data_IF_565847485376
#
_entry.id   IF_565847485376
#
_cell.length_a   1.000
_cell.length_b   1.000
_cell.length_c   1.000
_cell.angle_alpha   90.00
_cell.angle_beta   90.00
_cell.angle_gamma   90.00
#
_symmetry.space_group_name_H-M   'P 1'
#
loop_
_entity.id
_entity.type
_entity.pdbx_description
1 polymer ?
#
# COMPACT_ATOMS: atom_id res chain seq x y z
N UNK A 1 -1.99 10.71 3.70
CA UNK A 1 -0.88 10.47 2.71
C UNK A 1 -2.03 10.22 1.65
N UNK A 2 -1.57 11.20 0.38
CA UNK A 2 -2.68 10.38 -1.12
C UNK A 2 -1.96 9.26 -1.47
N UNK A 3 -3.02 8.43 -1.72
CA UNK A 3 -2.72 7.12 -2.91
C UNK A 3 -1.47 7.38 -3.90
N UNK A 4 -1.16 8.50 -4.28
CA UNK A 4 0.25 8.35 -5.29
C UNK A 4 1.30 8.31 -4.28
N UNK A 5 1.29 9.34 -3.26
CA UNK A 5 2.34 9.57 -2.60
C UNK A 5 2.73 8.36 -2.08
N UNK A 6 2.08 7.28 -1.70
CA UNK A 6 2.48 6.32 -1.25
C UNK A 6 2.75 5.39 -1.99
N UNK A 7 2.39 5.08 -2.92
CA UNK A 7 3.16 4.35 -4.31
C UNK A 7 4.27 5.09 -3.78
N UNK A 8 4.45 6.13 -4.71
CA UNK A 8 5.99 6.30 -5.04
C UNK A 8 7.15 6.05 -3.28
N UNK A 9 6.89 6.26 -2.83
CA UNK A 9 7.05 6.32 -1.43
C UNK A 9 7.31 4.40 -1.22
N UNK A 10 6.57 3.67 -1.89
CA UNK A 10 6.64 2.28 -1.93
C UNK A 10 7.65 1.86 -2.53
N UNK A 11 8.05 2.55 -3.99
CA UNK A 11 8.48 2.19 -4.96
C UNK A 11 10.40 2.44 -4.88
N UNK A 12 10.31 3.54 -4.30
CA UNK A 12 12.02 4.59 -3.72
C UNK A 12 12.82 3.94 -4.74
N UNK A 13 12.10 4.31 -6.04
CA UNK A 13 12.96 4.64 -7.22
C UNK A 13 13.00 2.97 -7.93
N UNK A 14 12.31 2.49 -7.31
CA UNK A 14 11.92 0.53 -8.30
C UNK A 14 10.82 1.01 -9.41
N UNK A 15 11.09 0.88 -10.92
CA UNK A 15 10.45 0.47 -11.70
C UNK A 15 9.51 -0.84 -11.38
N UNK A 16 10.05 -2.04 -11.41
CA UNK A 16 9.70 -3.11 -10.91
C UNK A 16 8.05 -2.90 -10.11
N UNK A 17 7.47 -4.53 -9.71
CA UNK A 17 6.16 -4.42 -9.18
C UNK A 17 6.12 -4.85 -7.99
N UNK A 18 7.20 -4.27 -7.19
CA UNK A 18 8.01 -4.68 -5.37
C UNK A 18 9.10 -3.16 -5.80
N UNK A 19 9.59 -2.56 -4.08
CA UNK A 19 10.31 -1.78 -4.03
C UNK A 19 11.59 -2.28 -4.56
N UNK A 20 12.12 -3.63 -4.81
CA UNK A 20 13.23 -4.29 -4.55
C UNK A 20 13.26 -5.09 -6.39
N UNK A 21 12.32 -4.94 -7.40
CA UNK A 21 12.19 -5.24 -8.58
C UNK A 21 10.94 -6.03 -8.55
N UNK A 22 10.60 -7.04 -9.36
CA UNK A 22 9.86 -8.49 -10.09
C UNK A 22 9.93 -9.63 -9.54
N UNK A 23 10.40 -10.16 -8.35
CA UNK A 23 11.26 -11.06 -8.43
C UNK A 23 10.11 -11.83 -7.05
N UNK A 24 9.15 -12.29 -7.38
CA UNK A 24 8.47 -12.87 -6.37
C UNK A 24 8.81 -13.71 -5.31
N UNK A 25 9.85 -14.13 -5.61
CA UNK A 25 10.74 -15.42 -4.37
C UNK A 25 11.03 -14.53 -3.11
N UNK A 26 11.98 -13.57 -3.67
CA UNK A 26 11.98 -12.36 -2.22
C UNK A 26 11.57 -11.95 -1.19
N UNK A 27 9.79 -11.71 -2.15
CA UNK A 27 8.75 -10.81 -1.04
C UNK A 27 8.90 -11.02 0.22
N UNK A 28 9.18 -12.74 0.52
CA UNK A 28 9.04 -12.91 1.89
C UNK A 28 10.55 -12.44 2.80
N UNK A 29 11.31 -11.56 1.73
CA UNK A 29 12.26 -10.80 3.23
C UNK A 29 11.35 -8.87 3.38
N UNK A 30 10.93 -8.33 2.37
CA UNK A 30 9.88 -7.29 2.64
C UNK A 30 8.91 -7.53 3.53
N UNK A 31 8.04 -8.48 2.88
CA UNK A 31 6.31 -8.63 3.30
C UNK A 31 6.09 -9.57 4.21
N UNK A 32 5.25 -9.36 4.89
CA UNK A 32 4.26 -10.40 5.68
C UNK A 32 2.83 -10.46 5.08
N UNK A 33 2.94 -11.39 4.50
CA UNK A 33 1.56 -11.99 3.17
C UNK A 33 1.36 -13.09 3.46
N UNK A 34 -0.13 -13.84 2.66
CA UNK A 34 -0.36 -14.97 3.22
C UNK A 34 0.82 -16.06 3.54
N UNK A 35 1.57 -16.04 2.64
CA UNK A 35 2.83 -17.13 2.16
C UNK A 35 3.67 -17.47 3.85
N UNK A 36 4.00 -16.41 4.18
CA UNK A 36 4.82 -16.22 5.52
C UNK A 36 4.28 -15.37 7.00
N UNK A 37 2.56 -14.45 6.98
CA UNK A 37 2.37 -14.20 8.15
C UNK A 37 2.35 -15.22 8.93
N UNK A 38 1.84 -16.01 8.83
CA UNK A 38 0.97 -17.17 9.61
C UNK A 38 -0.29 -16.80 10.04
N UNK A 39 -0.89 -16.13 9.27
CA UNK A 39 -2.62 -15.52 9.69
C UNK A 39 -2.46 -14.32 10.18
N UNK A 40 -1.72 -13.71 10.48
CA UNK A 40 -1.78 -12.40 11.55
C UNK A 40 -0.31 -11.69 11.19
N UNK A 41 -0.45 -10.29 12.07
CA UNK A 41 -0.27 -8.88 12.03
C UNK A 41 1.64 -9.44 12.90
N UNK A 42 2.35 -8.87 12.16
CA UNK A 42 3.89 -8.78 13.25
C UNK A 42 3.98 -7.09 13.57
N UNK A 43 5.08 -7.46 14.43
CA UNK A 43 5.59 -6.16 14.71
C UNK A 43 6.80 -4.96 13.16
N UNK A 44 6.62 -3.84 13.47
CA UNK A 44 6.47 -3.67 12.32
C UNK A 44 8.35 -2.98 12.28
N UNK A 45 8.71 -3.22 11.01
CA UNK A 45 10.40 -3.22 11.31
C UNK A 45 11.32 -4.43 11.61
N UNK A 46 10.12 -5.45 10.96
CA UNK A 46 11.23 -6.79 11.28
C UNK A 46 11.96 -7.45 9.84
N UNK A 47 11.52 -6.98 8.74
CA UNK A 47 11.84 -7.44 7.75
C UNK A 47 12.89 -6.35 6.71
N UNK A 48 13.05 -6.55 5.99
CA UNK A 48 14.14 -5.33 4.84
C UNK A 48 12.65 -3.95 4.38
N UNK A 49 13.91 -2.70 4.59
CA UNK A 49 13.45 -1.30 4.25
C UNK A 49 13.28 -1.61 2.74
N UNK A 50 12.71 -0.88 2.09
CA UNK A 50 13.08 -0.32 0.91
C UNK A 50 14.39 0.44 0.30
N UNK A 51 15.02 0.89 -0.53
CA UNK A 51 15.80 1.76 -0.66
C UNK A 51 15.82 3.18 0.07
N UNK A 52 14.31 3.82 0.70
CA UNK A 52 14.61 5.04 1.09
C UNK A 52 14.02 4.47 2.65
N UNK A 53 14.47 3.61 2.98
CA UNK A 53 14.27 3.39 4.85
C UNK A 53 13.26 2.97 5.45
N UNK A 54 12.19 2.74 3.83
CA UNK A 54 10.70 2.80 4.66
C UNK A 54 10.33 1.28 5.04
N UNK A 55 10.02 0.50 6.01
CA UNK A 55 9.64 -0.65 6.27
C UNK A 55 8.27 -0.78 6.22
N UNK A 56 8.00 -1.96 5.57
CA UNK A 56 6.27 -2.42 5.69
C UNK A 56 5.91 -1.81 4.28
N UNK A 57 6.17 -1.45 3.17
CA UNK A 57 5.56 -0.88 2.38
C UNK A 57 4.69 -2.12 2.12
N UNK A 58 4.95 -2.98 1.76
CA UNK A 58 4.24 -4.18 1.19
C UNK A 58 3.62 -5.43 2.33
N UNK A 59 2.72 -5.72 2.40
CA UNK A 59 2.24 -6.71 3.24
C UNK A 59 1.52 -6.43 4.53
N UNK A 60 1.50 -7.04 5.67
CA UNK A 60 1.11 -6.67 6.94
C UNK A 60 0.18 -6.36 7.33
N UNK A 61 -0.79 -4.87 7.20
CA UNK A 61 -1.96 -4.48 7.18
C UNK A 61 -2.34 -3.24 5.58
N UNK A 62 -2.90 -3.57 4.80
CA UNK A 62 -3.39 -2.36 4.41
C UNK A 62 -3.85 -0.74 4.94
N UNK A 63 -3.01 0.01 4.59
CA UNK A 63 -3.04 1.21 4.89
C UNK A 63 -3.99 2.24 3.98
N UNK A 64 -4.48 2.77 5.12
CA UNK A 64 -5.76 3.89 4.29
C UNK A 64 -4.77 5.09 3.95
N UNK A 65 -5.19 5.21 2.76
CA UNK A 65 -5.04 6.48 2.05
C UNK A 65 -6.21 7.78 2.30
N UNK A 66 -5.86 9.13 1.83
CA UNK A 66 -6.58 10.23 1.87
C UNK A 66 -8.11 9.89 0.64
N UNK A 67 -7.27 9.39 -0.38
CA UNK A 67 -8.38 10.16 -1.43
C UNK A 67 -9.48 8.93 -1.68
N UNK A 68 -10.87 9.44 -1.81
CA UNK A 68 -11.94 8.20 -2.04
C UNK A 68 -11.77 7.46 -2.94
N UNK A 69 -12.11 6.34 -3.35
CA UNK A 69 -12.16 5.76 -4.22
C UNK A 69 -12.71 6.03 -5.19
N UNK A 70 -12.45 6.05 -6.09
CA UNK A 70 -13.57 5.88 -7.77
C UNK A 70 -12.78 5.36 -9.10
N UNK A 71 -13.43 4.18 -9.29
CA UNK A 71 -12.71 3.14 -10.27
C UNK A 71 -12.54 3.80 -11.78
N UNK A 72 -13.32 4.99 -11.82
CA UNK A 72 -13.04 5.80 -13.22
C UNK A 72 -12.35 6.90 -13.23
N UNK A 73 -12.45 7.55 -11.79
CA UNK A 73 -11.82 9.24 -12.15
C UNK A 73 -9.88 8.86 -12.42
N UNK A 74 -9.64 7.90 -12.60
CA UNK A 74 -7.94 7.77 -13.01
C UNK A 74 -7.58 8.00 -14.67
N UNK A 75 -9.08 7.46 -14.88
CA UNK A 75 -9.06 7.38 -16.96
C UNK A 75 -9.18 8.79 -17.20
N UNK A 76 -9.74 10.03 -16.15
CA UNK A 76 -10.54 11.17 -15.98
C UNK A 76 -9.64 12.28 -15.57
N UNK A 77 -8.82 11.94 -14.88
CA UNK A 77 -8.08 13.03 -13.83
C UNK A 77 -6.66 13.59 -14.25
N UNK A 78 -7.13 14.70 -14.22
CA UNK A 78 -5.77 15.59 -14.68
C UNK A 78 -4.21 15.10 -14.69
N UNK A 79 -3.65 15.32 -15.70
CA UNK A 79 -1.86 14.56 -15.69
C UNK A 79 -1.03 15.62 -14.23
N UNK A 80 -1.61 16.86 -13.70
CA UNK A 80 -1.17 16.97 -12.63
C UNK A 80 -1.42 16.96 -11.59
N UNK A 81 -1.09 16.31 -10.21
CA UNK A 81 -0.87 16.14 -8.94
C UNK A 81 -2.82 16.16 -8.63
N UNK A 82 -3.51 15.08 -9.39
CA UNK A 82 -5.01 14.64 -8.98
C UNK A 82 -5.16 14.45 -7.52
N UNK A 83 -5.70 15.24 -7.00
CA UNK A 83 -5.84 15.10 -5.65
C UNK A 83 -7.11 13.64 -5.17
N UNK A 84 -7.87 13.42 -5.83
CA UNK A 84 -8.24 12.10 -6.39
C UNK A 84 -10.21 12.55 -6.52
N UNK A 85 -11.28 11.78 -6.00
CA UNK A 85 -12.84 12.41 -6.27
C UNK A 85 -12.48 13.39 -5.06
N UNK A 86 -13.92 14.02 -5.05
CA UNK A 86 -14.14 14.90 -3.53
C UNK A 86 -14.69 13.88 -3.00
N UNK A 87 -15.35 13.55 -3.23
CA UNK A 87 -16.60 13.10 -2.63
C UNK A 87 -16.83 10.89 -2.98
N UNK A 88 -17.08 10.05 -2.19
CA UNK A 88 -17.13 9.23 -2.36
C UNK A 88 -17.70 8.09 -1.39
N UNK A 89 -17.82 6.55 -1.80
CA UNK A 89 -18.64 6.00 -0.62
C UNK A 89 -17.19 5.31 -0.08
N UNK A 90 -16.16 4.79 -0.39
CA UNK A 90 -15.10 4.17 0.46
C UNK A 90 -14.01 4.92 0.03
N UNK A 91 -12.59 4.68 1.21
CA UNK A 91 -11.35 5.27 0.92
C UNK A 91 -10.40 4.70 0.13
N UNK A 92 -9.58 4.48 -0.48
CA UNK A 92 -8.33 4.01 -0.84
C UNK A 92 -7.52 3.35 -0.09
N UNK A 93 -6.61 1.87 -0.27
CA UNK A 93 -6.32 1.33 0.71
C UNK A 93 -4.99 0.94 -0.04
N UNK A 94 -3.75 0.61 0.36
CA UNK A 94 -2.29 0.30 -0.48
C UNK A 94 -1.81 -0.63 0.50
N UNK A 95 -1.19 -1.60 -0.42
CA UNK A 95 0.32 -1.97 0.69
C UNK A 95 0.17 -3.56 0.29
N UNK A 96 -1.24 -3.98 0.60
CA UNK A 96 -1.68 -5.43 1.09
C UNK A 96 -1.54 -5.82 2.39
N UNK A 97 -1.77 -7.29 2.83
CA UNK A 97 -1.96 -7.16 4.38
C UNK A 97 -1.43 -9.10 4.84
N UNK A 98 -1.45 -8.92 5.78
CA UNK A 98 -0.99 -10.48 6.04
C UNK A 98 -1.79 -11.58 5.48
N UNK A 99 -2.79 -11.48 4.81
CA UNK A 99 -3.77 -12.37 3.99
C UNK A 99 -3.80 -12.12 2.84
N UNK A 100 -3.18 -11.24 1.89
CA UNK A 100 -2.98 -11.11 0.84
C UNK A 100 -2.11 -12.05 0.03
N UNK A 101 -2.34 -12.29 -1.33
CA UNK A 101 -1.08 -12.85 -2.02
C UNK A 101 -0.15 -11.52 -2.42
N UNK A 102 0.63 -12.49 -3.00
CA UNK A 102 2.04 -11.39 -3.54
C UNK A 102 1.51 -10.34 -4.63
N UNK A 103 0.57 -10.36 -5.74
CA UNK A 103 -0.26 -9.78 -6.33
C UNK A 103 -0.79 -8.58 -5.82
N UNK A 104 -1.47 -8.53 -4.51
CA UNK A 104 -1.98 -7.47 -3.72
C UNK A 104 -1.38 -6.52 -3.03
N UNK A 105 0.62 -6.99 -2.76
CA UNK A 105 1.31 -6.88 -2.18
C UNK A 105 2.15 -5.62 -3.42
N UNK A 106 1.79 -5.48 -4.42
CA UNK A 106 2.58 -5.09 -5.19
C UNK A 106 2.70 -3.13 -5.02
N UNK A 107 3.86 -2.41 -5.50
CA UNK A 107 3.24 -0.81 -5.35
C UNK A 107 1.99 -0.17 -5.94
N UNK A 108 1.75 -0.96 -7.12
CA UNK A 108 0.49 -0.34 -7.39
C UNK A 108 -0.67 -0.85 -7.33
N UNK A 109 -0.79 -1.85 -6.93
CA UNK A 109 -1.94 -2.38 -5.70
C UNK A 109 -2.67 -1.83 -4.98
N UNK A 110 -4.35 -1.70 -5.83
CA UNK A 110 -4.97 -0.52 -4.84
C UNK A 110 -6.01 -1.22 -4.30
N UNK A 111 -6.75 -0.71 -3.57
CA UNK A 111 -8.20 -2.14 -2.60
C UNK A 111 -8.88 -0.63 -2.39
N UNK A 112 -9.95 -1.18 -1.36
CA UNK A 112 -10.87 -0.06 -1.23
C UNK A 112 -11.64 -0.39 0.07
N UNK A 113 -12.03 0.19 1.39
CA UNK A 113 -13.15 0.21 2.07
C UNK A 113 -14.01 1.17 2.45
N UNK A 114 -15.03 1.29 3.15
CA UNK A 114 -15.72 1.89 3.63
C UNK A 114 -15.04 2.63 5.02
N UNK A 115 -15.21 3.67 5.26
CA UNK A 115 -14.66 4.60 5.91
C UNK A 115 -14.51 4.10 7.33
N UNK A 116 -15.79 3.50 8.13
CA UNK A 116 -16.40 2.95 9.12
C UNK A 116 -15.82 1.61 9.54
N UNK A 117 -15.49 0.96 8.82
CA UNK A 117 -14.29 -0.32 8.80
C UNK A 117 -13.64 -0.58 9.62
N UNK A 118 -13.38 -1.61 10.77
CA UNK A 118 -12.65 -1.98 11.79
C UNK A 118 -12.31 -3.16 11.50
N UNK A 119 -10.68 -3.58 11.07
CA UNK A 119 -10.22 -4.76 11.12
C UNK A 119 -8.53 -4.55 11.24
N UNK A 120 -8.33 -6.21 11.74
CA UNK A 120 -7.13 -5.92 12.27
C UNK A 120 -6.07 -6.07 10.87
N UNK A 121 -6.55 -6.24 9.43
CA UNK A 121 -5.91 -6.25 8.55
C UNK A 121 -5.96 -4.98 7.98
N UNK A 122 -6.69 -3.88 8.52
CA UNK A 122 -6.08 -2.19 8.35
C UNK A 122 -5.55 -1.32 9.54
N UNK A 123 -4.87 -0.70 8.92
CA UNK A 123 -3.91 0.82 9.62
C UNK A 123 -3.27 1.55 8.94
N UNK A 124 -2.49 2.68 9.54
CA UNK A 124 -1.97 3.49 8.47
C UNK A 124 -0.63 3.86 9.11
N UNK A 125 -0.33 4.61 8.03
CA UNK A 125 1.41 5.52 8.20
C UNK A 125 1.18 7.08 8.44
N UNK A 126 1.41 7.57 9.44
CA UNK A 126 1.63 9.34 9.92
C UNK A 126 2.56 9.71 8.60
N UNK A 127 2.43 11.05 8.34
CA UNK A 127 3.40 11.54 7.46
C UNK A 127 3.49 12.77 7.81
N UNK A 128 4.64 13.34 8.42
CA UNK A 128 5.08 15.30 8.42
C UNK A 128 5.54 15.42 7.02
N UNK A 129 4.54 16.80 6.77
CA UNK A 129 4.32 17.73 5.64
C UNK A 129 5.54 18.53 6.36
N UNK A 130 6.64 18.78 5.65
CA UNK A 130 8.12 19.82 5.71
C UNK A 130 7.93 20.88 5.12
#
# INVERSE_FOLDING_TARGET
MCIRDREYAARAGSEGSYAFGSDTNILSQYAWYRNNSGGETHPVGQLNPNAWGLYDMHGNVHEWCQDWFDRKYYSQSPSNAPLGPSTGLAKALRGGDWGSDDWYCRCASRSLSSPDRRSNRLGFRLIRMV
#
